data_IF_667017752849
#
_entry.id   IF_667017752849
#
_cell.length_a   1.000
_cell.length_b   1.000
_cell.length_c   1.000
_cell.angle_alpha   90.00
_cell.angle_beta   90.00
_cell.angle_gamma   90.00
#
_symmetry.space_group_name_H-M   'P 1'
#
loop_
_entity.id
_entity.type
_entity.pdbx_description
1 polymer ?
#
# COMPACT_ATOMS: atom_id res chain seq x y z
N UNK A 1 -9.43 -14.80 10.56
CA UNK A 1 -9.35 -13.79 10.44
C UNK A 1 -8.23 -12.83 10.06
N UNK A 2 -8.24 -11.97 8.60
CA UNK A 2 -6.65 -11.89 8.87
C UNK A 2 -7.72 -9.95 8.90
N UNK A 3 -6.64 -9.06 9.67
CA UNK A 3 -7.19 -7.97 9.73
C UNK A 3 -5.94 -6.76 8.92
N UNK A 4 -6.83 -5.96 8.15
CA UNK A 4 -4.91 -4.68 7.86
C UNK A 4 -6.15 -3.29 8.25
N UNK A 5 -5.00 -3.11 8.75
CA UNK A 5 -5.29 -1.37 9.49
C UNK A 5 -5.08 -0.55 8.74
N UNK A 6 -6.05 0.61 7.98
CA UNK A 6 -5.52 1.59 7.16
C UNK A 6 -4.99 2.67 7.90
N UNK A 7 -3.61 2.51 7.61
CA UNK A 7 -3.14 3.80 8.16
C UNK A 7 -3.31 5.45 7.90
N UNK A 8 -4.06 5.57 6.67
CA UNK A 8 -4.59 6.82 6.36
C UNK A 8 -5.54 7.50 7.49
N UNK A 9 -6.20 6.86 8.25
CA UNK A 9 -7.09 7.12 9.70
C UNK A 9 -6.17 7.42 10.92
N UNK A 10 -4.53 6.64 10.95
CA UNK A 10 -3.95 6.99 11.82
C UNK A 10 -3.58 8.74 12.08
N UNK A 11 -2.90 8.77 13.29
CA UNK A 11 -2.29 10.61 13.50
C UNK A 11 -0.89 10.30 13.16
N UNK A 12 -1.28 10.88 11.69
CA UNK A 12 0.14 11.34 10.47
C UNK A 12 1.41 12.07 11.31
N UNK A 13 0.89 12.53 12.26
CA UNK A 13 2.08 13.13 12.95
C UNK A 13 2.59 11.99 14.22
N UNK A 14 2.63 10.67 14.33
CA UNK A 14 2.72 10.06 15.31
C UNK A 14 2.19 8.46 14.91
N UNK A 15 2.69 8.37 13.34
CA UNK A 15 2.13 7.21 12.63
C UNK A 15 2.89 6.13 13.12
N UNK A 16 4.11 6.13 13.65
CA UNK A 16 5.27 4.94 14.29
C UNK A 16 4.69 4.62 15.47
N UNK A 17 4.23 5.78 16.40
CA UNK A 17 3.36 4.90 17.55
C UNK A 17 1.98 4.32 17.32
N UNK A 18 1.14 4.51 16.50
CA UNK A 18 -0.27 3.80 16.38
C UNK A 18 0.03 2.68 15.81
N UNK A 19 1.08 2.97 14.54
CA UNK A 19 1.60 1.21 13.85
C UNK A 19 2.58 -0.21 14.90
N UNK A 20 3.50 0.65 16.45
CA UNK A 20 3.66 -0.03 17.19
C UNK A 20 2.53 -0.55 18.57
N UNK A 21 1.72 0.49 18.57
CA UNK A 21 0.35 0.10 19.27
C UNK A 21 -0.43 -1.20 18.50
N UNK A 22 -0.87 -1.54 17.13
CA UNK A 22 -1.10 -1.95 16.12
C UNK A 22 -0.56 -2.93 16.16
N UNK A 23 0.93 -3.43 16.23
CA UNK A 23 1.80 -4.84 16.10
C UNK A 23 1.35 -5.28 17.39
N UNK A 24 1.80 -4.45 18.44
CA UNK A 24 1.52 -4.81 20.29
C UNK A 24 0.19 -5.77 20.09
N UNK A 25 -1.31 -5.02 19.69
CA UNK A 25 -2.44 -6.10 19.63
C UNK A 25 -2.68 -7.37 18.82
N UNK A 26 -1.47 -7.15 17.92
CA UNK A 26 -1.34 -8.88 16.90
C UNK A 26 -1.81 -8.30 15.92
N UNK A 27 -1.74 -6.99 15.17
CA UNK A 27 -2.55 -6.44 13.81
C UNK A 27 -1.32 -6.21 13.05
N UNK A 28 -0.82 -7.13 12.64
CA UNK A 28 0.67 -7.05 11.53
C UNK A 28 0.69 -6.45 10.26
N UNK A 29 -0.50 -6.34 9.93
CA UNK A 29 -0.73 -6.00 8.50
C UNK A 29 -1.39 -4.70 8.24
N UNK A 30 -0.75 -4.02 7.40
CA UNK A 30 -1.42 -2.76 7.18
C UNK A 30 -1.78 -2.37 5.74
N UNK A 31 -2.67 -1.43 5.41
CA UNK A 31 -3.29 -1.08 4.09
C UNK A 31 -2.55 0.27 4.29
N UNK A 32 -2.52 0.23 2.85
CA UNK A 32 -1.34 1.73 2.43
C UNK A 32 -2.25 2.38 1.16
N UNK A 33 -2.62 3.72 1.59
CA UNK A 33 -3.76 3.88 0.18
C UNK A 33 -2.57 4.50 -0.43
N UNK A 34 -2.27 4.64 -1.94
CA UNK A 34 -1.64 5.51 -2.83
C UNK A 34 -2.69 6.01 -4.01
N UNK A 35 -2.21 7.83 -3.77
CA UNK A 35 -3.37 8.31 -4.38
C UNK A 35 -2.39 9.21 -5.54
N UNK A 36 -2.90 9.78 -6.60
CA UNK A 36 -2.29 10.47 -7.42
C UNK A 36 -2.93 11.99 -7.89
N UNK A 37 -3.82 11.85 -7.37
CA UNK A 37 -4.81 12.66 -7.90
C UNK A 37 -5.78 13.27 -9.13
N UNK A 38 -5.94 11.98 -9.46
CA UNK A 38 -6.06 11.58 -11.11
C UNK A 38 -7.55 10.78 -10.47
N UNK A 39 -7.34 9.70 -10.19
CA UNK A 39 -8.10 8.47 -9.52
C UNK A 39 -9.48 9.16 -9.16
N UNK A 40 -8.70 9.90 -7.54
CA UNK A 40 -9.66 10.54 -6.37
C UNK A 40 -8.70 11.42 -6.43
N UNK A 41 -9.64 12.88 -5.53
CA UNK A 41 -9.49 13.87 -6.05
C UNK A 41 -8.40 13.82 -4.36
N UNK A 42 -7.37 13.51 -4.58
CA UNK A 42 -6.84 13.69 -3.17
C UNK A 42 -4.98 13.20 -3.46
N UNK A 43 -3.91 13.79 -2.78
CA UNK A 43 -2.52 12.91 -2.54
C UNK A 43 -2.40 12.43 -1.85
N UNK A 44 -1.90 10.52 -1.18
CA UNK A 44 -1.58 10.24 -0.27
C UNK A 44 -0.50 9.38 -0.16
N UNK A 45 0.29 8.90 0.24
CA UNK A 45 1.23 8.22 0.58
C UNK A 45 1.96 8.08 -0.24
N UNK A 46 3.34 7.04 -0.13
CA UNK A 46 4.32 7.00 -1.15
C UNK A 46 4.75 6.09 -1.07
N UNK A 47 5.83 5.29 -2.14
CA UNK A 47 6.63 4.07 -1.65
C UNK A 47 7.56 3.78 -0.60
N UNK A 48 8.04 5.46 -0.39
CA UNK A 48 9.16 5.28 0.44
C UNK A 48 8.65 5.18 2.04
N UNK A 49 7.26 5.50 2.57
CA UNK A 49 6.71 5.02 3.48
C UNK A 49 6.71 3.32 3.86
N UNK A 50 6.18 2.74 2.33
CA UNK A 50 6.16 1.28 2.28
C UNK A 50 7.73 0.54 3.10
N UNK A 51 8.68 1.20 2.18
CA UNK A 51 10.15 0.70 2.15
C UNK A 51 10.22 0.88 3.79
N UNK A 52 10.07 2.80 4.07
CA UNK A 52 10.39 2.82 5.92
C UNK A 52 9.41 1.81 6.98
N UNK A 53 8.33 0.86 6.66
CA UNK A 53 7.96 0.47 7.49
C UNK A 53 8.06 -1.06 7.29
N UNK A 54 8.66 -1.50 6.06
CA UNK A 54 9.59 -3.22 6.02
C UNK A 54 10.43 -2.92 6.50
N UNK A 55 11.61 -1.99 6.92
CA UNK A 55 12.75 -1.67 7.53
C UNK A 55 12.92 -1.71 8.77
N UNK A 56 11.54 -1.39 9.42
CA UNK A 56 11.74 -1.19 10.77
C UNK A 56 10.51 -1.97 11.35
N UNK A 57 9.70 -2.79 11.06
CA UNK A 57 8.97 -2.92 11.73
C UNK A 57 8.50 -4.30 10.78
N UNK A 58 8.19 -5.63 11.74
CA UNK A 58 7.95 -7.12 11.17
C UNK A 58 6.24 -7.23 10.64
N UNK A 59 5.84 -6.18 9.73
CA UNK A 59 4.70 -6.14 8.98
C UNK A 59 4.55 -6.77 7.34
N UNK A 60 3.28 -6.93 7.33
CA UNK A 60 2.86 -7.41 6.17
C UNK A 60 1.98 -6.05 5.47
N UNK A 61 2.24 -5.87 4.33
CA UNK A 61 1.72 -4.10 3.61
C UNK A 61 0.76 -4.91 2.85
N UNK A 62 0.21 -4.04 2.38
CA UNK A 62 -1.30 -4.53 1.71
C UNK A 62 -1.55 -3.32 0.94
N UNK A 63 -0.75 -2.85 -0.11
CA UNK A 63 -0.88 -1.72 -1.14
C UNK A 63 -2.37 -1.27 -1.88
N UNK A 64 -2.72 -0.62 -2.25
CA UNK A 64 -4.26 0.29 -2.57
C UNK A 64 -3.28 1.13 -3.20
N UNK A 65 -3.73 1.01 -4.97
CA UNK A 65 -2.96 1.82 -6.10
C UNK A 65 -4.73 2.41 -6.06
N UNK A 66 -5.27 3.76 -5.63
CA UNK A 66 -5.82 5.05 -6.14
C UNK A 66 -5.08 5.59 -7.52
N UNK A 67 -4.54 5.44 -8.74
CA UNK A 67 -3.95 6.27 -9.67
C UNK A 67 -3.95 5.98 -10.88
N UNK A 68 -3.81 6.59 -11.87
CA UNK A 68 -4.37 5.91 -13.39
C UNK A 68 -2.86 5.50 -13.34
N UNK A 69 -3.05 3.97 -14.91
CA UNK A 69 -2.09 3.46 -15.20
C UNK A 69 -1.31 3.15 -13.85
N UNK A 70 -1.46 2.45 -12.19
CA UNK A 70 -1.04 1.98 -11.44
C UNK A 70 -0.08 0.62 -12.35
N UNK A 71 -0.12 0.10 -13.42
CA UNK A 71 0.50 -0.70 -13.88
C UNK A 71 1.88 -0.54 -14.07
N UNK A 72 2.77 0.71 -14.30
CA UNK A 72 3.83 1.44 -14.01
C UNK A 72 4.32 1.17 -12.76
N UNK A 73 3.90 0.75 -11.55
CA UNK A 73 4.41 1.03 -11.04
C UNK A 73 4.32 0.00 -9.56
N UNK A 74 4.26 -1.13 -10.59
CA UNK A 74 4.11 -2.43 -9.77
C UNK A 74 5.43 -2.71 -9.52
N UNK A 75 6.32 -2.47 -10.11
CA UNK A 75 7.92 -3.05 -9.59
C UNK A 75 8.68 -2.15 -8.73
N UNK A 76 8.12 -0.97 -8.87
CA UNK A 76 8.19 0.02 -7.88
C UNK A 76 7.48 -0.03 -6.36
N UNK A 77 6.57 -0.52 -6.59
CA UNK A 77 5.75 -1.22 -5.34
C UNK A 77 6.26 -3.08 -4.82
N UNK A 78 6.72 -3.65 -5.75
CA UNK A 78 7.40 -5.03 -4.86
C UNK A 78 8.83 -4.71 -4.22
N UNK A 79 9.79 -3.80 -5.10
CA UNK A 79 11.22 -3.10 -4.28
C UNK A 79 10.72 -2.22 -3.31
N UNK A 80 9.33 -1.88 -2.88
CA UNK A 80 9.41 -1.15 -1.80
C UNK A 80 9.20 -2.03 -0.92
N UNK A 81 8.77 -3.31 -1.06
CA UNK A 81 8.46 -3.99 0.02
C UNK A 81 7.00 -4.61 0.31
N UNK A 82 6.34 -4.38 -0.86
CA UNK A 82 4.64 -4.63 -0.71
C UNK A 82 4.43 -5.88 -0.69
N UNK A 83 3.70 -6.90 0.27
CA UNK A 83 3.04 -7.75 0.36
C UNK A 83 1.97 -8.53 -0.66
N UNK A 84 1.28 -7.43 -0.94
CA UNK A 84 0.06 -7.36 -1.79
C UNK A 84 -0.21 -6.26 -2.44
N UNK A 85 -0.77 -5.96 -3.70
CA UNK A 85 -1.74 -4.57 -4.31
C UNK A 85 -2.84 -5.03 -4.82
N UNK A 86 -4.04 -3.84 -4.43
CA UNK A 86 -4.83 -3.67 -5.33
C UNK A 86 -4.87 -2.45 -6.38
N UNK A 87 -5.22 -2.61 -7.39
CA UNK A 87 -5.63 -1.54 -8.34
C UNK A 87 -7.13 -1.72 -9.18
N UNK A 88 -7.52 -0.65 -9.37
CA UNK A 88 -8.56 0.14 -10.33
C UNK A 88 -9.06 -0.49 -11.61
N UNK A 89 -9.80 -0.84 -11.78
CA UNK A 89 -9.93 -1.43 -13.78
C UNK A 89 -10.13 0.18 -14.06
N UNK A 90 -10.45 0.86 -13.81
CA UNK A 90 -10.56 2.25 -14.42
C UNK A 90 -9.40 2.95 -14.71
N UNK A 91 -8.55 2.82 -13.76
CA UNK A 91 -7.28 3.47 -13.88
C UNK A 91 -5.99 2.49 -14.44
N UNK A 92 -6.28 1.39 -15.21
CA UNK A 92 -5.63 0.39 -15.76
C UNK A 92 -5.72 0.42 -16.99
N UNK A 93 -4.68 0.47 -18.06
CA UNK A 93 -4.94 0.62 -19.49
C UNK A 93 -4.91 -0.83 -19.99
N UNK A 94 -4.34 -2.00 -19.21
CA UNK A 94 -4.56 -3.28 -19.59
C UNK A 94 -4.57 -4.33 -18.30
N UNK A 95 -5.62 -4.32 -17.78
CA UNK A 95 -5.93 -4.87 -15.93
C UNK A 95 -5.29 -6.34 -16.18
N UNK A 96 -5.91 -6.89 -16.92
CA UNK A 96 -5.24 -8.94 -16.72
C UNK A 96 -3.78 -8.99 -16.61
N UNK A 97 -3.24 -7.73 -17.73
CA UNK A 97 -1.64 -7.96 -17.76
C UNK A 97 -1.01 -7.51 -16.39
N UNK A 98 -1.56 -6.25 -15.65
CA UNK A 98 -1.28 -5.85 -14.02
C UNK A 98 -1.29 -6.94 -13.23
N UNK A 99 -2.80 -7.84 -13.63
CA UNK A 99 -2.82 -8.82 -12.39
C UNK A 99 -1.95 -9.90 -12.54
N UNK A 100 -1.36 -10.26 -13.51
CA UNK A 100 -0.44 -11.21 -14.28
C UNK A 100 0.67 -10.74 -13.60
N UNK A 101 1.49 -9.75 -13.55
CA UNK A 101 2.66 -9.00 -12.93
C UNK A 101 2.40 -8.87 -11.99
N UNK A 102 1.20 -8.95 -11.28
CA UNK A 102 0.96 -8.54 -9.47
C UNK A 102 1.77 -10.16 -9.04
N UNK A 103 1.04 -11.11 -9.41
CA UNK A 103 1.43 -12.56 -9.38
C UNK A 103 2.69 -13.06 -9.84
N UNK A 104 3.43 -12.68 -10.73
CA UNK A 104 4.73 -12.66 -11.06
C UNK A 104 5.89 -12.26 -10.04
N UNK A 105 5.59 -10.76 -9.21
CA UNK A 105 6.77 -10.39 -8.25
C UNK A 105 6.28 -10.70 -7.01
#
# INVERSE_FOLDING_TARGET
MIYSSTLICGDLLHLARDVELLLQEGCPTFHIDLMDAHLVPNLCFNFDLIRTLKSRYPCTIDAHLMMDNAENYLERLADAGADSATIHLQGAQAPEQALRRIRAL
#
